data_IF_843980291859
#
_entry.id   IF_843980291859
#
_cell.length_a   1.000
_cell.length_b   1.000
_cell.length_c   1.000
_cell.angle_alpha   90.00
_cell.angle_beta   90.00
_cell.angle_gamma   90.00
#
_symmetry.space_group_name_H-M   'P 1'
#
loop_
_entity.id
_entity.type
_entity.pdbx_description
1 polymer ?
#
# COMPACT_ATOMS: atom_id res chain seq x y z
N UNK A 1 -2.96 17.56 -6.14
CA UNK A 1 -2.18 18.23 -5.64
C UNK A 1 -0.99 17.64 -3.65
N UNK A 2 -0.20 17.82 -3.90
CA UNK A 2 0.62 17.09 -2.27
C UNK A 2 -0.17 18.45 -1.17
N UNK A 3 -1.11 17.62 -0.31
CA UNK A 3 -1.72 18.05 0.57
C UNK A 3 -0.76 18.28 2.57
N UNK A 4 -0.37 19.40 2.62
CA UNK A 4 0.47 18.98 3.75
C UNK A 4 -0.25 19.81 4.86
N UNK A 5 -0.45 19.02 6.36
CA UNK A 5 -1.28 19.60 7.35
C UNK A 5 -0.46 19.41 8.62
N UNK A 6 -0.49 20.07 9.38
CA UNK A 6 0.80 19.87 11.01
C UNK A 6 -0.23 19.19 12.06
N UNK A 7 0.84 18.57 12.55
CA UNK A 7 0.62 17.45 13.16
C UNK A 7 0.87 17.50 14.76
N UNK A 8 2.18 18.11 14.95
CA UNK A 8 2.55 18.39 15.50
C UNK A 8 3.69 19.12 15.93
N UNK A 9 4.30 20.26 16.95
CA UNK A 9 5.55 20.98 16.92
C UNK A 9 6.61 20.35 15.75
N UNK A 10 6.93 21.31 14.61
CA UNK A 10 7.78 20.67 13.60
C UNK A 10 7.35 19.35 12.88
N UNK A 11 6.48 19.03 12.63
CA UNK A 11 5.93 17.84 11.87
C UNK A 11 4.86 17.84 11.05
N UNK A 12 5.26 18.16 9.88
CA UNK A 12 4.07 18.06 8.88
C UNK A 12 4.07 16.83 8.26
N UNK A 13 2.43 16.50 8.43
CA UNK A 13 2.24 14.90 7.53
C UNK A 13 0.97 15.48 5.98
N UNK A 14 1.67 14.69 4.87
CA UNK A 14 0.34 15.20 3.69
C UNK A 14 0.63 13.91 2.73
N UNK A 15 -0.69 13.79 2.40
CA UNK A 15 -1.30 12.77 1.33
C UNK A 15 -1.14 13.79 -0.07
N UNK A 16 -0.87 12.25 -0.90
CA UNK A 16 -0.98 12.67 -2.16
C UNK A 16 -1.68 11.39 -3.11
N UNK A 17 -2.50 11.96 -3.81
CA UNK A 17 -3.10 10.68 -4.59
C UNK A 17 -2.20 10.37 -6.08
N UNK A 18 -1.87 9.33 -6.67
CA UNK A 18 -1.31 8.77 -7.61
C UNK A 18 -2.02 9.68 -8.54
N UNK A 19 -1.71 10.15 -9.88
CA UNK A 19 -2.87 10.14 -10.99
C UNK A 19 -2.19 9.05 -12.38
N UNK A 20 -1.15 8.65 -11.66
CA UNK A 20 -0.84 7.78 -13.56
C UNK A 20 0.09 7.06 -12.63
N UNK A 21 0.06 5.39 -13.17
CA UNK A 21 0.89 4.04 -12.94
C UNK A 21 2.16 4.88 -13.33
N UNK A 22 3.11 3.89 -12.59
CA UNK A 22 4.60 4.00 -12.87
C UNK A 22 5.35 4.30 -11.76
N UNK A 23 6.99 4.75 -12.07
CA UNK A 23 7.82 5.68 -11.64
C UNK A 23 7.39 7.15 -10.86
N UNK A 24 7.40 7.25 -9.53
CA UNK A 24 6.92 8.88 -9.16
C UNK A 24 7.89 9.26 -8.35
N UNK A 25 8.36 10.20 -8.57
CA UNK A 25 9.58 10.80 -7.43
C UNK A 25 9.23 11.94 -7.05
N UNK A 26 9.24 12.15 -5.52
CA UNK A 26 9.29 13.26 -4.82
C UNK A 26 10.28 13.84 -3.82
N UNK A 27 10.30 15.64 -4.19
CA UNK A 27 11.15 16.12 -3.69
C UNK A 27 10.59 17.38 -2.90
N UNK A 28 11.45 17.28 -1.44
CA UNK A 28 10.43 18.00 -0.33
C UNK A 28 11.56 19.22 -0.30
N UNK A 29 11.38 20.47 -0.18
CA UNK A 29 11.98 21.87 -0.48
C UNK A 29 12.12 22.21 0.93
N UNK A 30 13.00 22.74 1.39
CA UNK A 30 12.72 24.14 2.71
C UNK A 30 13.79 25.21 2.33
N UNK A 31 12.99 26.41 1.94
CA UNK A 31 13.48 27.92 1.71
C UNK A 31 14.72 27.39 0.26
N UNK A 32 13.54 26.65 -0.49
CA UNK A 32 14.34 25.98 -1.69
C UNK A 32 15.81 25.44 -1.96
N UNK A 33 15.85 25.03 -0.58
CA UNK A 33 16.90 23.97 -0.50
C UNK A 33 16.03 22.49 -0.48
N UNK A 34 16.83 21.75 -1.36
CA UNK A 34 16.34 20.18 -0.76
C UNK A 34 16.60 19.69 0.55
N UNK A 35 15.39 19.03 1.22
CA UNK A 35 15.99 18.46 2.34
C UNK A 35 16.04 16.89 2.09
N UNK A 36 14.71 16.50 0.74
CA UNK A 36 14.44 15.15 0.89
C UNK A 36 14.04 14.86 -0.36
N UNK A 37 14.78 13.75 -0.80
CA UNK A 37 13.88 13.13 -2.24
C UNK A 37 13.52 11.50 -2.14
N UNK A 38 12.63 11.45 -2.29
CA UNK A 38 12.53 9.62 -2.34
C UNK A 38 11.35 9.36 -3.58
N UNK A 39 11.34 7.67 -3.72
CA UNK A 39 11.08 7.20 -4.84
C UNK A 39 10.30 6.41 -4.72
N UNK A 40 8.91 6.44 -5.23
CA UNK A 40 7.86 4.89 -5.70
C UNK A 40 7.80 4.28 -6.42
N UNK A 41 7.12 3.20 -6.75
CA UNK A 41 6.32 2.91 -7.92
C UNK A 41 5.25 2.94 -7.62
N UNK A 42 4.07 3.21 -8.26
CA UNK A 42 2.71 3.56 -8.23
C UNK A 42 2.20 2.10 -9.56
N UNK A 43 1.53 1.00 -8.44
CA UNK A 43 0.77 0.05 -9.34
C UNK A 43 -0.98 -0.02 -9.46
N UNK A 44 -0.43 -0.42 -10.29
CA UNK A 44 -2.47 -0.50 -10.34
C UNK A 44 -2.99 -1.14 -9.41
N UNK A 45 -4.19 -0.75 -9.16
CA UNK A 45 -5.06 -1.67 -7.78
C UNK A 45 -5.19 -2.89 -8.05
N UNK A 46 -5.10 -3.79 -7.16
CA UNK A 46 -5.36 -5.11 -6.95
C UNK A 46 -6.76 -4.90 -7.13
N UNK A 47 -7.64 -6.02 -7.81
CA UNK A 47 -9.10 -6.32 -7.71
C UNK A 47 -9.11 -7.17 -6.80
N UNK A 48 -9.29 -6.85 -5.87
CA UNK A 48 -9.94 -8.29 -4.79
C UNK A 48 -11.02 -9.35 -5.03
N UNK A 49 -11.71 -8.88 -5.94
CA UNK A 49 -13.24 -9.69 -6.42
C UNK A 49 -12.44 -10.88 -7.27
N UNK A 50 -11.74 -10.78 -7.72
CA UNK A 50 -10.54 -11.55 -8.67
C UNK A 50 -10.02 -12.37 -7.72
N UNK A 51 -9.80 -12.52 -6.45
CA UNK A 51 -8.69 -13.17 -5.56
C UNK A 51 -10.29 -14.50 -5.19
N UNK A 52 -9.84 -15.64 -4.95
CA UNK A 52 -10.42 -16.63 -4.70
C UNK A 52 -9.62 -17.81 -3.46
N UNK A 53 -10.37 -17.45 -2.22
CA UNK A 53 -9.60 -18.72 -1.38
C UNK A 53 -10.82 -20.17 -1.76
N UNK A 54 -9.60 -21.66 -1.71
CA UNK A 54 -10.90 -22.83 -1.85
C UNK A 54 -10.40 -23.58 -1.12
N UNK A 55 -11.22 -24.74 0.11
CA UNK A 55 -10.46 -25.82 0.88
C UNK A 55 -10.80 -25.78 1.97
N UNK A 56 -11.04 -27.18 2.43
CA UNK A 56 -11.85 -27.47 3.73
C UNK A 56 -11.21 -26.60 4.70
N UNK A 57 -9.65 -26.73 5.08
CA UNK A 57 -9.42 -25.92 5.97
C UNK A 57 -9.72 -24.53 6.05
N UNK A 58 -11.25 -23.40 4.95
CA UNK A 58 -11.64 -22.43 5.51
C UNK A 58 -13.11 -22.91 5.92
N UNK A 59 -13.40 -24.07 6.37
CA UNK A 59 -14.98 -24.07 6.73
C UNK A 59 -14.75 -25.16 7.93
N UNK A 60 -13.41 -25.83 7.93
CA UNK A 60 -13.40 -26.95 9.27
C UNK A 60 -11.81 -27.45 9.55
N UNK A 61 -11.51 -27.57 10.42
CA UNK A 61 -10.27 -28.82 10.68
C UNK A 61 -10.21 -29.75 12.14
N UNK A 62 -9.10 -30.13 12.36
CA UNK A 62 -9.38 -31.45 13.26
C UNK A 62 -7.94 -31.25 14.70
N UNK A 63 -8.72 -31.01 15.98
CA UNK A 63 -7.47 -30.37 16.66
C UNK A 63 -6.12 -31.06 16.40
N UNK A 64 -4.90 -31.25 17.18
CA UNK A 64 -3.60 -31.28 16.50
C UNK A 64 -3.47 -31.70 14.69
N UNK A 65 -4.43 -31.90 14.02
CA UNK A 65 -4.03 -31.96 12.79
C UNK A 65 -3.86 -30.64 11.79
N UNK A 66 -2.84 -30.83 10.67
CA UNK A 66 -3.13 -29.72 9.77
C UNK A 66 -3.96 -29.44 9.00
N UNK A 67 -4.76 -28.25 8.52
CA UNK A 67 -5.32 -28.40 7.83
C UNK A 67 -4.89 -28.01 6.24
N UNK A 68 -5.62 -28.09 4.99
CA UNK A 68 -5.06 -27.00 4.10
C UNK A 68 -6.14 -26.40 3.35
N UNK A 69 -6.06 -25.14 2.35
CA UNK A 69 -6.59 -24.66 2.08
C UNK A 69 -5.52 -24.04 0.47
N UNK A 70 -5.75 -22.84 -0.08
CA UNK A 70 -5.41 -22.38 -1.35
C UNK A 70 -5.68 -21.16 -1.69
N UNK A 71 -5.22 -20.35 -1.85
CA UNK A 71 -5.45 -19.18 -2.62
C UNK A 71 -5.39 -18.91 -4.04
N UNK A 72 -5.97 -18.54 -4.59
CA UNK A 72 -6.35 -18.16 -6.24
C UNK A 72 -6.04 -16.88 -6.28
N UNK A 73 -4.85 -16.01 -7.10
CA UNK A 73 -5.21 -14.68 -6.95
C UNK A 73 -4.88 -14.36 -8.78
N UNK A 74 -5.23 -15.19 -9.75
CA UNK A 74 -4.89 -15.09 -11.23
C UNK A 74 -6.26 -13.53 -11.34
#
# INVERSE_FOLDING_TARGET
LLNLTPESDGVFVGGWTAQKLGETKFSIFFDGVLVKEAKTIVSEGQDASKCRAVGEGLERAIVGERTKFRIDTQ
#
